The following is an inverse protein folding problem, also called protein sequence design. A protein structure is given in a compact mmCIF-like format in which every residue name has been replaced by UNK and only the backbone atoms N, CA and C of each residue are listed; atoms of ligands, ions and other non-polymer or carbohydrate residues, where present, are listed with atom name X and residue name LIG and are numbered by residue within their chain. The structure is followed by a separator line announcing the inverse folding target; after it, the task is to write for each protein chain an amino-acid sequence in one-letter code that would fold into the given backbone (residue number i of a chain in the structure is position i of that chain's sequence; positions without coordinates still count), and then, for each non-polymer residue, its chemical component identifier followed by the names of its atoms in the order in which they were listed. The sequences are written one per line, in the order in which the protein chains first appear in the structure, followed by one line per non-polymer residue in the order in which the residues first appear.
data_IF_427950497584
#
_entry.id   IF_427950497584
#
_cell.length_a   1.000
_cell.length_b   1.000
_cell.length_c   1.000
_cell.angle_alpha   90.00
_cell.angle_beta   90.00
_cell.angle_gamma   90.00
#
_symmetry.space_group_name_H-M   'P 1'
#
loop_
_entity.id
_entity.type
_entity.pdbx_description
1 polymer ?
#
# COMPACT_ATOMS: atom_id res chain seq x y z
N UNK A 1 20.18 -18.60 -16.42
CA UNK A 1 19.58 -17.62 -15.83
C UNK A 1 17.92 -17.94 -15.94
N UNK A 2 16.80 -17.96 -14.61
CA UNK A 2 15.51 -18.17 -14.76
C UNK A 2 15.52 -16.70 -15.41
N UNK A 3 14.47 -17.14 -16.69
CA UNK A 3 13.63 -16.08 -16.77
C UNK A 3 13.41 -14.66 -15.52
N UNK A 4 13.12 -13.48 -15.76
CA UNK A 4 12.82 -12.56 -15.42
C UNK A 4 11.30 -12.89 -14.76
N UNK A 5 10.71 -12.61 -14.07
CA UNK A 5 9.08 -13.15 -13.90
C UNK A 5 8.46 -11.92 -14.35
N UNK A 6 7.32 -11.82 -15.12
CA UNK A 6 6.56 -11.05 -16.17
C UNK A 6 5.55 -10.41 -14.93
N UNK A 7 5.14 -9.31 -15.54
CA UNK A 7 4.32 -8.15 -14.46
C UNK A 7 3.65 -8.97 -13.30
N UNK A 8 2.53 -9.86 -13.86
CA UNK A 8 1.89 -10.28 -13.42
C UNK A 8 2.63 -11.30 -12.69
N UNK A 9 3.17 -12.06 -12.66
CA UNK A 9 3.62 -13.28 -11.71
C UNK A 9 4.00 -12.42 -10.37
N UNK A 10 4.61 -11.04 -10.91
CA UNK A 10 5.32 -10.40 -9.63
C UNK A 10 4.26 -9.50 -8.56
N UNK A 11 3.11 -9.34 -8.74
CA UNK A 11 1.98 -8.70 -8.85
C UNK A 11 1.55 -10.05 -7.62
N UNK A 12 1.33 -11.00 -8.49
CA UNK A 12 0.57 -12.24 -7.49
C UNK A 12 1.39 -12.97 -6.19
N UNK A 13 3.10 -12.39 -6.60
CA UNK A 13 3.99 -13.12 -5.82
C UNK A 13 3.87 -11.59 -4.39
N UNK A 14 3.75 -10.96 -4.87
CA UNK A 14 3.80 -10.31 -3.64
C UNK A 14 2.31 -10.30 -3.05
N UNK A 15 0.89 -10.16 -3.64
CA UNK A 15 -0.17 -10.39 -2.94
C UNK A 15 -0.05 -11.79 -2.16
N UNK A 16 0.39 -12.91 -2.57
CA UNK A 16 1.07 -14.34 -1.64
C UNK A 16 1.62 -13.90 -0.27
N UNK A 17 2.64 -13.11 -0.66
CA UNK A 17 3.67 -13.00 0.34
C UNK A 17 2.49 -12.09 1.49
N UNK A 18 2.24 -11.57 1.14
CA UNK A 18 1.11 -10.59 2.20
C UNK A 18 0.07 -11.35 2.70
N UNK A 19 -0.37 -12.50 2.05
CA UNK A 19 -1.44 -13.24 2.74
C UNK A 19 -0.75 -14.29 3.86
N UNK A 20 0.56 -14.94 3.23
CA UNK A 20 1.29 -15.44 4.44
C UNK A 20 1.59 -14.73 5.35
N UNK A 21 2.08 -13.62 5.47
CA UNK A 21 2.64 -12.39 6.29
C UNK A 21 0.76 -12.39 7.44
N UNK A 22 -0.15 -12.05 6.92
CA UNK A 22 -1.27 -12.11 7.84
C UNK A 22 -1.95 -13.18 8.63
N UNK A 23 -1.57 -14.62 7.62
CA UNK A 23 -1.89 -15.68 8.19
C UNK A 23 -0.53 -15.97 9.07
N UNK A 24 0.23 -15.50 9.07
CA UNK A 24 1.80 -15.53 10.22
C UNK A 24 1.82 -14.76 11.45
N UNK A 25 0.75 -13.60 11.48
CA UNK A 25 0.45 -13.19 12.07
C UNK A 25 -0.44 -13.55 12.92
N UNK A 26 -2.04 -13.94 12.31
CA UNK A 26 -2.87 -14.83 13.22
C UNK A 26 -1.84 -16.41 13.94
N UNK A 27 -1.59 -16.81 13.48
CA UNK A 27 -0.77 -18.38 14.28
C UNK A 27 -0.34 -17.83 14.94
N UNK A 28 0.77 -16.83 15.20
CA UNK A 28 1.42 -16.38 16.17
C UNK A 28 0.96 -15.46 17.44
N UNK A 29 -0.20 -15.38 17.16
CA UNK A 29 -1.14 -14.63 18.06
C UNK A 29 -0.76 -13.28 18.44
N UNK A 30 -0.36 -12.38 16.90
CA UNK A 30 -0.09 -10.94 16.60
C UNK A 30 -0.66 -10.16 16.06
N UNK A 31 -1.84 -10.63 16.03
CA UNK A 31 -2.95 -9.97 14.50
C UNK A 31 -3.56 -8.54 15.11
N UNK A 32 -3.55 -8.29 17.00
CA UNK A 32 -3.96 -6.90 17.52
C UNK A 32 -2.89 -6.34 17.38
N UNK A 33 -1.27 -6.66 17.51
CA UNK A 33 -0.04 -6.16 17.54
C UNK A 33 -0.35 -5.32 16.38
N UNK A 34 0.11 -5.96 15.26
CA UNK A 34 -0.05 -5.62 13.78
C UNK A 34 -0.69 -4.18 13.97
N UNK A 35 -1.94 -4.81 13.99
CA UNK A 35 -2.97 -3.43 14.24
C UNK A 35 -2.82 -2.58 14.88
N UNK A 36 -2.34 -2.54 16.34
CA UNK A 36 -1.76 -1.49 17.32
C UNK A 36 -0.74 -0.76 16.22
N UNK A 37 0.31 -1.58 15.84
CA UNK A 37 1.47 -0.78 15.09
C UNK A 37 0.93 0.00 14.12
N UNK A 38 -0.10 -0.72 13.40
CA UNK A 38 -0.33 0.28 11.97
C UNK A 38 -0.98 1.61 12.10
N UNK A 39 -1.95 1.13 13.05
CA UNK A 39 -3.06 2.39 14.04
C UNK A 39 -2.36 3.62 14.41
N UNK A 40 -1.02 3.15 15.23
CA UNK A 40 0.20 4.09 15.84
C UNK A 40 0.60 5.03 14.63
N UNK A 41 0.94 4.32 13.78
CA UNK A 41 1.49 4.47 12.41
C UNK A 41 1.25 5.63 11.40
N UNK A 42 -0.36 5.30 11.28
CA UNK A 42 -1.15 6.31 10.74
C UNK A 42 -1.78 7.28 11.17
N UNK A 43 -1.33 7.32 12.74
CA UNK A 43 -1.70 8.89 13.80
C UNK A 43 -0.06 9.53 13.79
N UNK A 44 0.89 8.71 13.81
CA UNK A 44 1.84 9.53 13.80
C UNK A 44 1.70 10.63 12.08
N UNK A 45 2.01 9.68 11.44
CA UNK A 45 2.47 10.41 9.75
C UNK A 45 0.78 11.70 9.81
N UNK A 46 -0.50 11.42 10.42
CA UNK A 46 -1.34 12.24 10.18
C UNK A 46 -0.84 13.53 11.59
N UNK A 47 0.10 13.05 11.92
CA UNK A 47 0.46 14.64 12.93
C UNK A 47 1.95 15.26 12.16
N UNK A 48 2.85 14.55 11.98
CA UNK A 48 3.76 14.75 11.46
C UNK A 48 3.62 15.50 9.72
N UNK A 49 3.12 14.82 9.00
CA UNK A 49 2.65 15.75 7.55
C UNK A 49 0.94 16.37 7.73
N UNK A 50 1.11 17.28 8.79
CA UNK A 50 -0.56 17.77 9.32
C UNK A 50 -0.11 18.87 8.20
N UNK A 51 0.75 19.91 8.08
CA UNK A 51 0.93 20.45 7.11
C UNK A 51 0.37 20.34 5.78
N UNK A 52 0.82 19.21 5.01
CA UNK A 52 0.34 18.48 3.74
C UNK A 52 -1.27 18.54 4.11
N UNK A 53 -1.88 17.84 4.93
CA UNK A 53 -3.35 17.89 5.07
C UNK A 53 -3.82 18.63 5.04
N UNK A 54 -3.50 19.95 5.32
CA UNK A 54 -3.66 21.33 5.25
C UNK A 54 -3.69 22.01 3.73
N UNK A 55 -2.44 21.73 3.51
CA UNK A 55 -2.28 22.88 1.76
C UNK A 55 -3.54 22.06 1.09
N UNK A 56 -4.17 22.76 0.36
CA UNK A 56 -5.04 22.65 -0.54
C UNK A 56 -4.63 21.81 -1.98
N UNK A 57 -3.23 22.21 -2.25
CA UNK A 57 -2.58 21.71 -3.36
C UNK A 57 -2.26 20.17 -3.10
N UNK A 58 -2.15 19.49 -2.12
CA UNK A 58 -1.57 18.44 -1.52
C UNK A 58 -2.58 17.50 -0.66
N UNK A 59 -3.75 18.01 -0.14
CA UNK A 59 -4.28 16.98 0.93
C UNK A 59 -4.88 16.07 0.38
N UNK A 60 -5.37 16.12 -1.00
CA UNK A 60 -5.96 14.42 -1.30
C UNK A 60 -4.81 14.09 -1.49
N UNK A 61 -3.82 13.74 -2.30
CA UNK A 61 -3.20 12.92 -2.30
C UNK A 61 -2.00 12.44 -1.20
N UNK A 62 -2.07 13.72 -0.04
CA UNK A 62 -1.65 12.98 1.71
C UNK A 62 -2.88 12.15 1.79
N UNK A 63 -4.91 12.83 1.80
CA UNK A 63 -4.98 11.84 2.30
C UNK A 63 -5.46 10.42 1.60
N UNK A 64 -4.95 10.39 0.33
CA UNK A 64 -5.25 8.85 -0.33
C UNK A 64 -4.51 7.91 -0.36
N UNK A 65 -2.57 8.71 0.51
CA UNK A 65 -1.84 7.86 0.75
C UNK A 65 -1.90 7.15 2.32
N UNK A 66 -2.40 8.29 3.30
CA UNK A 66 -2.97 7.19 4.91
C UNK A 66 -4.25 7.06 4.91
N UNK A 67 -4.90 6.54 3.92
CA UNK A 67 -5.89 5.96 3.77
C UNK A 67 -6.38 4.81 2.66
N UNK A 68 -6.02 4.67 1.89
CA UNK A 68 -5.64 3.65 0.55
C UNK A 68 -4.17 2.98 0.50
N UNK A 69 -3.05 3.30 0.95
CA UNK A 69 -1.82 3.00 0.37
C UNK A 69 -1.22 2.60 1.68
N UNK A 70 -1.19 3.42 2.51
CA UNK A 70 -0.34 3.51 3.80
C UNK A 70 -1.31 3.27 5.21
N UNK A 71 -2.61 2.55 5.82
CA UNK A 71 -3.39 2.42 6.48
C UNK A 71 -3.73 1.37 7.07
N UNK A 72 -4.27 1.23 8.51
CA UNK A 72 -4.70 0.24 9.20
C UNK A 72 -6.54 -0.34 8.63
N UNK A 73 -6.74 -0.22 7.38
CA UNK A 73 -7.57 -0.94 6.87
C UNK A 73 -7.22 -2.72 6.17
N UNK A 74 -8.43 -3.23 6.46
CA UNK A 74 -8.36 -4.19 5.75
C UNK A 74 -8.50 -4.47 4.22
N UNK A 75 -7.48 -4.53 3.39
CA UNK A 75 -7.13 -4.39 2.29
C UNK A 75 -7.36 -6.10 1.46
N UNK A 76 -7.39 -6.81 2.06
CA UNK A 76 -7.71 -8.40 1.45
C UNK A 76 -8.90 -8.35 0.75
N UNK A 77 -9.94 -7.73 0.13
CA UNK A 77 -10.44 -7.65 -0.86
C UNK A 77 -10.02 -6.90 -1.94
N UNK A 78 -9.85 -6.07 -2.04
CA UNK A 78 -8.76 -5.27 -3.05
C UNK A 78 -7.44 -6.08 -3.23
N UNK A 79 -6.84 -6.62 -2.91
CA UNK A 79 -5.89 -7.55 -2.71
C UNK A 79 -6.16 -8.64 -3.45
N UNK A 80 -7.41 -9.35 -3.46
CA UNK A 80 -7.90 -10.29 -4.30
C UNK A 80 -8.04 -10.08 -5.93
N UNK A 81 -8.95 -9.02 -5.66
CA UNK A 81 -9.18 -7.64 -6.78
C UNK A 81 -8.30 -7.96 -7.96
N UNK A 82 -6.99 -7.26 -7.43
CA UNK A 82 -6.01 -7.23 -7.65
C UNK A 82 -4.46 -8.11 -8.51
N UNK A 83 -4.82 -9.61 -7.55
CA UNK A 83 -4.27 -10.87 -8.19
C UNK A 83 -4.80 -11.11 -9.71
N UNK A 84 -6.72 -10.91 -9.60
CA UNK A 84 -7.13 -11.68 -10.64
C UNK A 84 -6.70 -10.82 -11.69
N UNK A 85 -6.84 -9.17 -11.66
CA UNK A 85 -6.38 -8.75 -13.41
C UNK A 85 -5.33 -8.34 -13.33
N UNK A 86 -4.17 -9.19 -12.53
CA UNK A 86 -2.90 -8.94 -13.34
C UNK A 86 -2.34 -9.00 -14.43
N UNK A 87 -2.65 -10.48 -15.07
CA UNK A 87 -2.71 -11.18 -16.21
C UNK A 87 -3.32 -9.93 -17.86
N UNK A 88 -4.65 -9.29 -17.04
CA UNK A 88 -4.90 -8.41 -17.63
C UNK A 88 -4.70 -6.64 -17.75
N UNK A 89 -3.18 -6.22 -16.54
CA UNK A 89 -2.79 -5.48 -16.50
C UNK A 89 -1.58 -5.64 -18.01
N UNK A 90 -0.67 -6.45 -17.73
CA UNK A 90 0.58 -6.92 -18.31
C UNK A 90 -0.17 -7.00 -20.02
N UNK A 91 -1.42 -7.67 -20.24
CA UNK A 91 -1.62 -8.02 -21.53
C UNK A 91 -1.86 -6.36 -22.41
N UNK A 92 -3.29 -5.21 -21.52
CA UNK A 92 -3.76 -4.31 -22.24
C UNK A 92 -3.35 -2.85 -22.05
N UNK A 93 -2.30 -3.34 -20.82
CA UNK A 93 -2.06 -1.69 -20.60
C UNK A 93 -0.23 -1.39 -21.32
N UNK A 94 0.00 0.22 -21.03
CA UNK A 94 1.77 0.19 -21.25
C UNK A 94 2.35 -0.34 -20.14
N UNK A 95 3.60 -0.68 -20.42
CA UNK A 95 4.42 -1.19 -19.37
C UNK A 95 4.72 -0.36 -18.32
N UNK A 96 4.57 1.04 -18.56
CA UNK A 96 4.91 1.87 -16.80
C UNK A 96 3.66 1.70 -16.10
N UNK A 97 2.36 0.92 -16.53
CA UNK A 97 0.99 0.36 -15.19
C UNK A 97 1.20 -0.50 -15.03
N UNK A 98 1.81 -1.56 -16.18
CA UNK A 98 2.35 -2.97 -15.52
C UNK A 98 3.50 -2.66 -14.50
N UNK A 99 4.84 -1.26 -14.64
CA UNK A 99 5.11 -1.61 -13.40
C UNK A 99 5.03 -0.90 -11.86
N UNK A 100 4.15 0.23 -12.54
CA UNK A 100 3.52 1.10 -11.20
C UNK A 100 2.72 0.08 -10.62
N UNK A 101 1.81 -1.33 -11.45
CA UNK A 101 1.23 -2.11 -10.43
C UNK A 101 2.15 -2.96 -9.45
N UNK A 102 3.42 -3.13 -9.65
CA UNK A 102 4.40 -4.41 -9.00
C UNK A 102 4.53 -2.87 -8.34
N UNK A 103 5.17 -1.92 -8.39
CA UNK A 103 5.58 -1.20 -7.22
C UNK A 103 4.29 -1.13 -5.98
N UNK A 104 3.03 -0.63 -6.65
CA UNK A 104 2.22 -1.04 -5.51
C UNK A 104 2.37 -2.32 -4.68
N UNK A 105 2.12 -3.59 -5.47
CA UNK A 105 2.21 -4.76 -4.79
C UNK A 105 3.51 -4.55 -3.71
N UNK A 106 4.68 -4.59 -3.88
CA UNK A 106 6.17 -4.42 -3.41
C UNK A 106 5.75 -3.25 -2.26
N UNK A 107 5.15 -2.54 -2.20
CA UNK A 107 5.22 -1.68 -1.46
C UNK A 107 4.04 -2.31 -0.36
N UNK A 108 3.24 -2.74 -0.92
CA UNK A 108 2.08 -3.90 0.21
C UNK A 108 2.66 -4.59 0.85
N UNK A 109 3.74 -5.45 0.21
CA UNK A 109 4.04 -6.47 0.78
C UNK A 109 5.50 -5.95 1.60
N UNK A 110 6.08 -5.15 1.49
CA UNK A 110 7.36 -4.34 2.33
C UNK A 110 6.77 -4.05 3.64
N UNK A 111 5.62 -3.43 3.23
CA UNK A 111 5.10 -2.52 4.79
C UNK A 111 4.53 -3.34 5.22
N UNK A 112 3.89 -4.79 5.14
CA UNK A 112 3.12 -6.20 5.82
C UNK A 112 4.37 -6.69 6.75
N UNK A 113 5.41 -6.92 5.93
CA UNK A 113 6.54 -7.56 6.49
C UNK A 113 6.95 -7.02 7.86
N UNK A 114 7.54 -5.61 7.65
CA UNK A 114 7.90 -4.62 8.35
C UNK A 114 6.85 -4.15 9.75
N UNK A 115 5.86 -4.18 9.56
CA UNK A 115 4.91 -4.19 10.40
C UNK A 115 4.35 -5.39 11.44
N UNK A 116 4.56 -6.78 10.64
CA UNK A 116 5.02 -7.87 11.36
C UNK A 116 6.17 -8.08 12.20
N UNK A 117 6.80 -7.62 11.96
CA UNK A 117 8.47 -7.47 12.39
C UNK A 117 8.59 -6.67 13.88
N UNK A 118 7.53 -5.82 13.52
CA UNK A 118 7.48 -4.81 14.36
C UNK A 118 6.55 -4.90 15.68
N UNK A 119 5.45 -5.55 15.43
CA UNK A 119 4.43 -6.14 16.00
C UNK A 119 4.99 -7.11 17.09
N UNK A 120 5.88 -7.98 17.03
CA UNK A 120 7.05 -8.88 17.81
C UNK A 120 7.14 -8.17 18.29
N UNK A 121 8.35 -7.37 18.26
CA UNK A 121 8.70 -6.63 19.11
C UNK A 121 7.54 -5.17 20.07
N UNK A 122 6.96 -5.37 19.51
CA UNK A 122 5.87 -4.09 19.82
C UNK A 122 5.07 -5.11 21.59
N UNK A 123 4.43 -6.38 20.63
CA UNK A 123 4.34 -7.29 21.74
C UNK A 123 5.30 -7.50 23.03
N UNK A 124 6.46 -7.90 22.94
CA UNK A 124 7.60 -7.75 23.93
C UNK A 124 7.90 -6.95 24.43
N UNK A 125 7.59 -5.64 24.16
CA UNK A 125 7.47 -4.25 25.27
C UNK A 125 6.58 -3.89 26.00
N UNK A 126 5.48 -4.65 26.17
CA UNK A 126 4.11 -4.47 26.63
C UNK A 126 4.02 -4.31 28.36
N UNK A 127 3.16 -3.09 28.98
CA UNK A 127 3.06 -2.93 30.14
C UNK A 127 4.25 -2.52 30.75
N UNK A 128 5.63 -2.29 30.12
CA UNK A 128 6.81 -1.61 30.81
C UNK A 128 7.01 0.20 30.40
N UNK A 129 6.51 0.87 29.68
CA UNK A 129 6.48 1.91 28.68
C UNK A 129 5.16 2.65 28.33
N UNK A 130 5.05 3.84 28.12
CA UNK A 130 4.09 4.74 27.90
C UNK A 130 3.98 4.48 26.02
N UNK A 131 3.03 4.47 25.45
CA UNK A 131 2.68 3.89 24.19
C UNK A 131 4.01 4.45 23.06
N UNK A 132 4.31 5.93 23.12
CA UNK A 132 5.24 6.24 22.56
C UNK A 132 6.36 6.07 22.47
N UNK A 133 7.38 5.44 24.11
CA UNK A 133 8.30 4.99 24.09
C UNK A 133 8.54 3.49 23.69
N UNK A 134 7.51 3.29 23.85
CA UNK A 134 7.10 1.05 23.23
C UNK A 134 7.50 0.98 21.77
N UNK A 135 6.60 2.48 21.34
CA UNK A 135 6.79 2.57 19.97
C UNK A 135 8.50 2.67 19.41
N UNK A 136 9.15 3.85 19.18
CA UNK A 136 10.37 4.36 19.58
C UNK A 136 11.36 2.95 19.74
N UNK A 137 10.95 1.92 20.99
CA UNK A 137 11.77 1.06 21.12
C UNK A 137 11.53 0.18 20.32
N UNK A 138 10.15 -0.84 19.91
CA UNK A 138 9.78 -1.29 18.76
C UNK A 138 10.45 -1.30 17.42
N UNK A 139 10.21 -0.03 16.76
CA UNK A 139 10.88 0.52 15.55
C UNK A 139 12.41 0.54 15.53
N UNK A 140 13.05 0.83 17.01
CA UNK A 140 14.67 0.41 16.79
C UNK A 140 14.95 -0.86 16.58
N UNK A 141 14.39 -1.78 17.80
CA UNK A 141 14.76 -3.40 17.65
C UNK A 141 13.97 -4.02 15.84
N UNK A 142 13.22 -3.53 15.46
CA UNK A 142 13.02 -3.68 14.13
C UNK A 142 14.31 -4.13 13.28
N UNK A 143 14.78 -2.53 13.39
CA UNK A 143 16.28 -2.42 12.28
C UNK A 143 16.25 -3.22 11.11
N UNK A 144 15.86 -2.74 10.37
CA UNK A 144 15.75 -3.03 8.80
C UNK A 144 15.95 -1.77 7.84
N UNK A 145 16.93 -0.72 8.10
CA UNK A 145 17.58 0.13 7.46
C UNK A 145 17.39 -0.20 5.60
N UNK A 146 18.00 -1.38 5.59
CA UNK A 146 17.73 -1.25 4.17
C UNK A 146 16.43 -1.57 3.44
N UNK A 147 15.48 -2.22 3.97
CA UNK A 147 14.09 -2.49 3.56
C UNK A 147 12.95 -0.81 3.64
N UNK A 148 13.48 -0.53 4.41
CA UNK A 148 13.15 0.95 5.01
C UNK A 148 13.48 2.26 3.72
N UNK A 149 14.84 1.92 3.25
CA UNK A 149 15.07 2.45 1.92
C UNK A 149 14.57 2.32 0.91
N UNK A 150 14.58 1.02 0.41
CA UNK A 150 13.26 0.17 -0.75
C UNK A 150 12.11 1.13 -0.78
N UNK A 151 11.36 0.55 0.76
CA UNK A 151 9.78 1.38 0.83
C UNK A 151 10.05 2.60 0.35
N UNK A 152 10.92 3.38 0.92
CA UNK A 152 11.31 5.11 0.41
C UNK A 152 11.24 5.21 -1.11
N UNK A 153 12.24 4.55 -1.92
CA UNK A 153 12.17 4.57 -3.13
C UNK A 153 10.92 4.19 -4.18
N UNK A 154 10.35 2.80 -3.47
CA UNK A 154 9.38 2.48 -3.95
C UNK A 154 8.34 3.45 -3.53
N UNK A 155 8.17 4.13 -3.12
CA UNK A 155 7.25 5.29 -3.11
C UNK A 155 7.11 6.36 -3.73
N UNK A 156 8.20 6.87 -3.85
CA UNK A 156 9.01 7.96 -4.82
C UNK A 156 8.89 8.10 -5.59
N UNK A 157 9.37 6.48 -6.59
CA UNK A 157 8.92 6.14 -7.70
C UNK A 157 7.35 5.93 -7.89
N UNK A 158 6.25 5.67 -7.35
CA UNK A 158 4.86 5.57 -7.30
C UNK A 158 4.53 7.03 -7.56
N UNK A 159 4.94 7.77 -6.77
CA UNK A 159 4.32 9.17 -6.67
C UNK A 159 4.73 10.06 -7.71
N UNK A 160 5.85 9.91 -8.24
CA UNK A 160 5.97 10.42 -9.89
C UNK A 160 5.13 9.97 -11.04
N UNK A 161 5.25 8.78 -10.64
CA UNK A 161 4.26 7.98 -12.14
C UNK A 161 2.85 8.23 -11.93
N UNK A 162 2.35 8.01 -10.38
CA UNK A 162 0.71 8.36 -10.08
C UNK A 162 0.90 10.07 -10.65
N UNK A 163 1.38 11.41 -10.53
CA UNK A 163 1.56 12.44 -10.94
C UNK A 163 1.32 12.56 -12.60
N UNK A 164 2.00 11.72 -13.11
CA UNK A 164 2.69 11.73 -14.50
C UNK A 164 1.03 11.21 -15.27
N UNK A 165 1.09 9.96 -14.76
CA UNK A 165 -0.14 9.25 -15.13
C UNK A 165 -1.43 9.85 -14.94
N UNK A 166 -1.99 10.33 -13.92
CA UNK A 166 -3.50 11.04 -13.32
C UNK A 166 -3.63 11.91 -14.37
N UNK A 167 -2.70 12.62 -14.84
CA UNK A 167 -3.21 14.22 -16.02
C UNK A 167 -3.53 13.01 -17.08
N UNK A 168 -3.24 11.75 -17.32
CA UNK A 168 -4.22 11.65 -18.75
C UNK A 168 -5.52 11.37 -18.50
N UNK A 169 -6.17 12.71 -19.74
CA UNK A 169 -7.69 12.88 -19.84
C UNK A 169 -7.95 11.17 -20.06
N UNK A 170 -7.39 10.54 -21.11
CA UNK A 170 -7.67 9.41 -21.78
C UNK A 170 -8.16 8.40 -20.80
N UNK A 171 -6.72 8.28 -20.09
CA UNK A 171 -6.79 7.37 -18.40
C UNK A 171 -8.02 7.15 -18.05
N UNK A 172 -8.17 8.61 -17.48
CA UNK A 172 -9.50 9.00 -16.55
C UNK A 172 -10.88 8.46 -17.14
N UNK A 173 -10.83 8.93 -18.40
CA UNK A 173 -11.63 8.53 -19.29
C UNK A 173 -12.16 6.99 -19.05
N UNK A 174 -11.57 6.16 -19.40
CA UNK A 174 -10.76 5.21 -19.58
C UNK A 174 -11.71 4.33 -18.12
N UNK A 175 -11.01 4.38 -17.51
CA UNK A 175 -11.31 4.07 -15.97
C UNK A 175 -12.75 4.56 -15.27
N UNK A 176 -13.46 5.71 -15.68
CA UNK A 176 -14.61 6.18 -15.29
C UNK A 176 -15.84 5.11 -16.01
N UNK A 177 -15.30 4.86 -17.45
CA UNK A 177 -16.53 4.10 -18.23
C UNK A 177 -15.86 2.32 -17.88
N UNK A 178 -15.28 1.88 -17.17
CA UNK A 178 -15.21 0.62 -16.56
C UNK A 178 -15.74 0.78 -15.21
N UNK A 179 -16.27 1.75 -14.64
CA UNK A 179 -17.21 1.60 -13.43
C UNK A 179 -18.15 0.19 -13.17
N UNK A 180 -18.78 0.42 -13.91
CA UNK A 180 -20.03 -0.36 -14.39
C UNK A 180 -19.58 -1.95 -14.35
N UNK A 181 -18.73 -2.05 -15.78
CA UNK A 181 -18.42 -3.39 -15.77
C UNK A 181 -17.36 -3.98 -14.82
N UNK A 182 -16.71 -3.22 -13.98
CA UNK A 182 -16.03 -3.63 -12.87
C UNK A 182 -16.78 -3.99 -11.05
N UNK A 183 -18.06 -3.44 -10.83
CA UNK A 183 -18.57 -3.72 -10.34
C UNK A 183 -19.41 -4.85 -10.70
N UNK A 184 -19.78 -5.13 -11.51
CA UNK A 184 -20.37 -6.72 -12.19
C UNK A 184 -19.62 -7.49 -12.22
N UNK A 185 -18.31 -7.95 -12.63
CA UNK A 185 -17.50 -8.03 -12.81
C UNK A 185 -17.00 -8.64 -10.96
N UNK A 186 -17.56 -7.67 -9.56
CA UNK A 186 -17.14 -7.99 -8.45
C UNK A 186 -15.62 -7.66 -8.45
N UNK A 187 -15.18 -6.17 -9.27
CA UNK A 187 -13.84 -5.48 -8.96
C UNK A 187 -14.24 -4.30 -8.51
N UNK A 188 -15.04 -3.66 -7.84
CA UNK A 188 -15.64 -2.65 -7.13
C UNK A 188 -14.64 -2.19 -6.38
N UNK A 189 -13.87 -2.49 -5.57
CA UNK A 189 -13.28 -1.92 -4.21
C UNK A 189 -11.94 -1.60 -4.89
N UNK A 190 -11.34 -2.51 -5.91
CA UNK A 190 -10.24 -2.03 -7.04
C UNK A 190 -10.50 -0.86 -7.82
N UNK A 191 -11.61 -1.07 -8.18
CA UNK A 191 -11.97 0.39 -9.27
C UNK A 191 -12.36 1.92 -8.31
N UNK A 192 -12.93 1.64 -7.59
CA UNK A 192 -12.65 2.76 -6.54
C UNK A 192 -11.32 3.15 -5.85
N UNK A 193 -10.04 2.23 -5.56
CA UNK A 193 -9.11 2.74 -4.93
C UNK A 193 -8.26 3.09 -6.26
N UNK A 194 -8.47 2.75 -7.70
CA UNK A 194 -7.84 3.64 -8.54
C UNK A 194 -8.84 5.10 -9.00
N UNK A 195 -10.38 5.10 -9.33
CA UNK A 195 -10.38 6.37 -8.64
C UNK A 195 -10.08 7.58 -8.07
N UNK A 196 -10.52 7.02 -6.77
CA UNK A 196 -9.59 7.95 -5.98
C UNK A 196 -8.35 8.41 -6.08
N UNK A 197 -7.30 7.10 -6.24
CA UNK A 197 -6.03 7.73 -6.81
C UNK A 197 -5.76 8.97 -7.84
N UNK A 198 -6.72 8.36 -9.16
CA UNK A 198 -6.62 9.14 -10.16
C UNK A 198 -7.33 10.95 -10.00
N UNK A 199 -8.50 10.79 -9.11
CA UNK A 199 -8.79 11.96 -8.41
C UNK A 199 -7.78 12.94 -7.58
N UNK A 200 -6.85 12.02 -6.69
CA UNK A 200 -6.15 12.67 -5.55
C UNK A 200 -4.73 13.41 -6.19
N UNK A 201 -4.45 12.65 -7.63
CA UNK A 201 -3.07 13.04 -8.09
C UNK A 201 -2.91 13.86 -8.75
N UNK A 202 -4.38 14.11 -9.42
CA UNK A 202 -4.20 15.18 -10.52
C UNK A 202 -4.46 16.23 -10.25
N UNK A 203 -4.70 16.92 -9.06
CA UNK A 203 -4.60 17.75 -8.56
C UNK A 203 -3.05 18.72 -7.88
N UNK A 204 -2.16 17.25 -8.41
CA UNK A 204 -0.36 17.82 -7.62
C UNK A 204 -0.19 18.33 -8.90
#
# INVERSE_FOLDING_TARGET
MPPALSFAEQIRVQLEHVQVLRQKARTLGLADEVQAVKSLQGRRFRGTYRDMLLDPGRVDAARFFLEELYSARDFSERDQQFGRIAGAIERLFPQDIGRLSCDLAELHALTESLDLTMAGHWQALSGATSEPARYLSAWRATGQAQARHRQLAVVEHLGSELERLTRSKSLRMALRMMRKPAEVAGLGALQHFLEQGFDAFARL
#
